data_IF_320110725746
#
_entry.id   IF_320110725746
#
_cell.length_a   1.000
_cell.length_b   1.000
_cell.length_c   1.000
_cell.angle_alpha   90.00
_cell.angle_beta   90.00
_cell.angle_gamma   90.00
#
_symmetry.space_group_name_H-M   'P 1'
#
loop_
_entity.id
_entity.type
_entity.pdbx_description
1 polymer ?
#
# COMPACT_ATOMS: atom_id res chain seq x y z
N UNK A 1 39.70 17.61 12.14
CA UNK A 1 39.91 16.91 10.35
C UNK A 1 39.42 15.36 10.14
N UNK A 2 39.20 14.71 11.19
CA UNK A 2 39.06 12.91 10.70
C UNK A 2 38.01 12.65 9.71
N UNK A 3 38.65 12.16 8.78
CA UNK A 3 37.80 11.98 7.57
C UNK A 3 37.37 10.15 8.15
N UNK A 4 36.05 9.96 7.92
CA UNK A 4 34.97 8.64 8.53
C UNK A 4 35.48 8.03 6.82
N UNK A 5 35.59 6.99 7.30
CA UNK A 5 35.21 5.81 5.89
C UNK A 5 34.49 5.53 5.93
N UNK A 6 33.39 5.54 5.00
CA UNK A 6 32.21 5.43 4.68
C UNK A 6 32.12 3.79 4.38
N UNK A 7 31.95 2.79 5.10
CA UNK A 7 32.00 1.03 4.90
C UNK A 7 31.10 0.67 3.96
N UNK A 8 31.10 0.35 2.30
CA UNK A 8 30.22 0.05 1.75
C UNK A 8 30.04 -1.29 1.67
N UNK A 9 28.57 -1.26 2.44
CA UNK A 9 27.92 -2.70 2.43
C UNK A 9 27.51 -3.45 1.07
N UNK A 10 28.26 -5.03 1.31
CA UNK A 10 28.36 -5.65 0.46
C UNK A 10 26.16 -5.80 0.21
N UNK A 11 26.08 -5.71 -0.74
CA UNK A 11 24.71 -6.09 -0.82
C UNK A 11 24.40 -7.70 -1.59
N UNK A 12 24.33 -8.48 -0.37
CA UNK A 12 24.23 -10.25 -1.22
C UNK A 12 23.57 -10.45 -2.37
N UNK A 13 23.63 -10.90 -3.40
CA UNK A 13 22.94 -10.70 -4.46
C UNK A 13 22.40 -12.20 -4.37
N UNK A 14 20.68 -11.99 -4.64
CA UNK A 14 19.73 -13.21 -4.77
C UNK A 14 20.03 -13.24 -6.38
N UNK A 15 20.32 -14.74 -6.37
CA UNK A 15 21.29 -15.16 -7.41
C UNK A 15 19.74 -15.95 -8.05
N UNK A 16 19.43 -15.12 -9.50
CA UNK A 16 18.10 -16.16 -10.15
C UNK A 16 18.78 -16.89 -11.47
N UNK A 17 18.91 -17.46 -11.55
CA UNK A 17 18.94 -18.08 -12.98
C UNK A 17 17.88 -18.35 -13.65
N UNK A 18 18.41 -17.59 -14.22
CA UNK A 18 17.61 -17.96 -15.71
C UNK A 18 18.55 -17.85 -16.99
N UNK A 19 18.89 -19.51 -17.58
CA UNK A 19 19.45 -19.66 -18.51
C UNK A 19 18.28 -19.76 -19.91
N UNK A 20 19.29 -18.58 -20.50
CA UNK A 20 18.61 -18.44 -22.15
C UNK A 20 19.69 -18.60 -22.96
N UNK A 21 19.31 -19.87 -23.42
CA UNK A 21 20.36 -20.28 -24.83
C UNK A 21 19.66 -19.76 -25.89
N UNK A 22 20.31 -18.92 -26.30
CA UNK A 22 21.04 -18.44 -27.07
C UNK A 22 21.47 -18.83 -28.39
N UNK A 23 20.54 -19.86 -29.76
CA UNK A 23 21.32 -19.79 -30.73
C UNK A 23 21.05 -18.96 -32.03
N UNK A 24 22.54 -18.85 -31.63
CA UNK A 24 23.31 -17.90 -33.10
C UNK A 24 23.93 -18.67 -34.57
N UNK A 25 23.51 -18.68 -35.56
CA UNK A 25 23.74 -18.80 -36.69
C UNK A 25 24.45 -18.19 -37.04
N UNK A 26 25.99 -18.29 -37.24
CA UNK A 26 27.22 -17.75 -38.15
C UNK A 26 28.60 -17.62 -37.54
N UNK A 27 29.42 -17.56 -38.47
CA UNK A 27 30.77 -17.30 -38.59
C UNK A 27 31.07 -16.37 -37.85
N UNK A 28 30.91 -15.82 -37.00
CA UNK A 28 30.82 -14.32 -36.08
C UNK A 28 32.07 -14.89 -34.71
N UNK A 29 33.48 -14.33 -34.70
CA UNK A 29 34.12 -13.83 -33.38
C UNK A 29 32.86 -13.95 -32.59
N UNK A 30 32.27 -14.91 -31.54
CA UNK A 30 32.03 -14.54 -30.21
C UNK A 30 32.87 -13.74 -29.20
N UNK A 31 32.52 -12.81 -29.29
CA UNK A 31 32.97 -11.46 -28.29
C UNK A 31 32.25 -12.14 -26.87
N UNK A 32 32.70 -12.93 -25.56
CA UNK A 32 32.20 -12.79 -24.44
C UNK A 32 32.11 -11.79 -23.50
N UNK A 33 30.65 -10.87 -23.95
CA UNK A 33 30.77 -9.74 -22.60
C UNK A 33 30.72 -10.76 -21.11
N UNK A 34 30.61 -10.36 -19.86
CA UNK A 34 30.08 -10.64 -19.07
C UNK A 34 28.68 -10.51 -19.13
N UNK A 35 28.02 -11.19 -18.31
CA UNK A 35 26.90 -11.53 -18.23
C UNK A 35 26.09 -9.95 -17.67
N UNK A 36 25.16 -8.99 -18.18
CA UNK A 36 24.66 -8.08 -18.12
C UNK A 36 24.10 -8.45 -17.09
N UNK A 37 23.96 -7.50 -16.02
CA UNK A 37 23.26 -7.29 -14.45
C UNK A 37 21.93 -6.31 -14.60
N UNK A 38 20.88 -5.98 -14.83
CA UNK A 38 19.68 -5.48 -14.65
C UNK A 38 19.21 -4.80 -13.05
N UNK A 39 19.77 -3.52 -12.43
CA UNK A 39 19.81 -3.10 -11.34
C UNK A 39 18.22 -2.37 -11.58
N UNK A 40 17.60 -2.70 -10.28
CA UNK A 40 16.46 -1.76 -10.40
C UNK A 40 17.02 -0.46 -8.91
N UNK A 41 16.53 0.72 -9.94
CA UNK A 41 16.84 2.03 -9.14
C UNK A 41 15.36 3.00 -8.96
N UNK A 42 15.47 2.83 -7.85
CA UNK A 42 14.17 3.95 -7.28
C UNK A 42 13.02 2.73 -7.16
N UNK A 43 12.75 1.94 -6.44
CA UNK A 43 11.74 0.62 -6.79
C UNK A 43 10.78 1.43 -6.08
N UNK A 44 9.45 1.45 -6.33
CA UNK A 44 8.35 1.60 -5.04
C UNK A 44 8.20 0.24 -4.07
N UNK A 45 8.55 0.32 -2.44
CA UNK A 45 8.20 -0.40 -1.48
C UNK A 45 6.71 -1.18 -1.63
N UNK A 46 6.15 -2.08 -2.24
CA UNK A 46 5.11 -2.97 -1.24
C UNK A 46 5.49 -4.06 0.04
N UNK A 47 5.31 -3.56 0.91
CA UNK A 47 5.35 -4.54 2.15
C UNK A 47 4.39 -5.78 2.31
N UNK A 48 4.80 -6.75 2.58
CA UNK A 48 3.67 -7.69 3.04
C UNK A 48 4.10 -8.27 4.41
N UNK A 49 3.16 -8.20 5.10
CA UNK A 49 3.12 -9.63 6.07
C UNK A 49 1.72 -10.36 5.92
N UNK A 50 1.92 -11.16 7.22
CA UNK A 50 1.03 -12.26 7.82
C UNK A 50 0.32 -12.15 9.00
N UNK A 51 -0.69 -11.88 9.20
CA UNK A 51 -0.95 -12.02 11.27
C UNK A 51 -0.72 -13.34 11.13
N UNK A 52 0.02 -14.09 12.42
CA UNK A 52 0.51 -15.25 12.41
C UNK A 52 -0.68 -16.18 13.44
N UNK A 53 -1.47 -15.71 13.54
CA UNK A 53 -2.98 -16.42 14.17
C UNK A 53 -4.14 -16.20 13.14
N UNK A 54 -5.34 -17.13 13.54
CA UNK A 54 -6.61 -16.44 13.04
C UNK A 54 -7.11 -15.66 13.85
N UNK A 55 -8.47 -14.68 13.17
CA UNK A 55 -9.18 -14.04 13.56
C UNK A 55 -9.94 -14.01 14.95
N UNK A 56 -9.74 -13.65 16.04
CA UNK A 56 -11.06 -13.82 16.86
C UNK A 56 -12.26 -14.06 17.42
N UNK A 57 -12.79 -14.84 17.35
CA UNK A 57 -14.36 -14.33 18.12
C UNK A 57 -14.97 -13.48 18.11
N UNK A 58 -14.50 -12.77 19.01
CA UNK A 58 -14.34 -10.88 19.31
C UNK A 58 -13.88 -10.13 17.94
N UNK A 59 -13.32 -10.39 17.22
CA UNK A 59 -12.82 -9.91 15.96
C UNK A 59 -14.10 -10.16 14.73
N UNK A 60 -14.32 -11.34 14.61
CA UNK A 60 -14.98 -11.43 14.19
C UNK A 60 -16.67 -11.24 14.06
N UNK A 61 -17.10 -11.10 15.35
CA UNK A 61 -18.09 -10.81 15.54
C UNK A 61 -18.60 -9.07 15.03
N UNK A 62 -17.30 -8.42 15.67
CA UNK A 62 -17.16 -6.79 15.29
C UNK A 62 -17.58 -6.71 13.82
N UNK A 63 -16.93 -7.11 12.96
CA UNK A 63 -16.75 -7.36 11.80
C UNK A 63 -18.62 -7.63 10.82
N UNK A 64 -19.10 -8.70 11.81
CA UNK A 64 -20.10 -9.19 11.21
C UNK A 64 -21.42 -7.77 11.64
N UNK A 65 -21.30 -6.88 12.55
CA UNK A 65 -21.77 -6.21 13.00
C UNK A 65 -21.67 -5.21 12.18
N UNK A 66 -20.18 -4.93 11.66
CA UNK A 66 -20.56 -3.69 10.65
C UNK A 66 -20.68 -3.97 9.16
N UNK A 67 -20.85 -5.32 8.88
CA UNK A 67 -21.61 -5.81 7.77
C UNK A 67 -22.80 -4.50 7.38
N UNK A 68 -23.81 -4.91 8.68
CA UNK A 68 -24.97 -4.41 9.12
C UNK A 68 -25.63 -2.92 8.87
N UNK A 69 -23.60 -2.04 8.68
CA UNK A 69 -23.77 -0.52 8.60
C UNK A 69 -23.02 -0.32 7.68
N UNK A 70 -22.83 -0.34 6.60
CA UNK A 70 -22.91 0.06 5.08
C UNK A 70 -23.23 1.35 4.73
N UNK A 71 -22.25 1.91 4.11
CA UNK A 71 -22.67 2.81 3.12
C UNK A 71 -21.60 2.95 1.76
N UNK A 72 -22.88 2.50 0.22
CA UNK A 72 -21.75 2.92 -0.97
C UNK A 72 -20.79 3.35 -1.26
N UNK A 73 -20.07 2.70 -1.88
CA UNK A 73 -18.50 2.99 -2.40
C UNK A 73 -18.77 2.72 -3.87
N UNK A 74 -17.75 3.06 -4.29
CA UNK A 74 -17.54 2.64 -6.36
C UNK A 74 -17.11 2.04 -6.30
N UNK A 75 -18.18 0.63 -6.70
CA UNK A 75 -17.70 -0.80 -7.12
C UNK A 75 -18.00 -1.84 -5.74
N UNK A 76 -18.18 -1.19 -4.34
CA UNK A 76 -18.34 -2.21 -3.48
C UNK A 76 -19.18 -1.05 -2.15
N UNK A 77 -18.88 -1.69 -1.22
CA UNK A 77 -19.61 -0.88 0.09
C UNK A 77 -18.55 -0.98 1.17
N UNK A 78 -18.58 0.45 2.05
CA UNK A 78 -17.33 0.40 3.04
C UNK A 78 -18.59 0.31 4.65
N UNK A 79 -17.85 -0.01 5.55
CA UNK A 79 -18.27 0.56 6.77
C UNK A 79 -18.54 1.75 7.16
N UNK A 80 -19.76 2.34 8.01
CA UNK A 80 -20.19 3.77 8.57
C UNK A 80 -19.23 3.67 9.21
N UNK A 81 -18.74 3.15 10.21
CA UNK A 81 -17.48 3.37 10.30
C UNK A 81 -16.04 3.87 10.18
N UNK A 82 -15.54 5.09 10.36
CA UNK A 82 -14.20 5.42 9.61
C UNK A 82 -13.20 5.36 10.64
N UNK A 83 -13.19 4.46 11.44
CA UNK A 83 -12.16 4.44 12.30
C UNK A 83 -12.25 3.52 13.30
N UNK A 84 -12.29 2.18 12.54
CA UNK A 84 -12.89 0.81 13.01
C UNK A 84 -11.50 0.67 13.76
N UNK A 85 -10.27 0.61 14.06
CA UNK A 85 -9.08 0.84 14.83
C UNK A 85 -9.53 0.99 16.30
N UNK A 86 -10.07 2.22 16.55
CA UNK A 86 -10.29 2.76 17.67
C UNK A 86 -11.10 1.76 18.58
N UNK A 87 -11.76 0.83 18.05
CA UNK A 87 -12.62 -0.31 18.43
C UNK A 87 -11.79 -1.21 19.53
N UNK A 88 -12.29 -1.39 20.82
CA UNK A 88 -11.40 -2.07 21.89
C UNK A 88 -11.20 -4.07 20.98
N UNK A 89 -12.12 -4.64 20.55
CA UNK A 89 -12.23 -5.56 19.80
C UNK A 89 -11.29 -5.87 18.73
N UNK A 90 -10.29 -4.99 18.32
CA UNK A 90 -9.58 -4.75 17.23
C UNK A 90 -8.40 -4.17 17.71
N UNK A 91 -8.47 -4.19 19.07
CA UNK A 91 -6.49 -3.11 19.87
C UNK A 91 -5.72 -4.02 19.57
N UNK A 92 -5.38 -5.40 18.92
CA UNK A 92 -4.81 -6.54 18.73
C UNK A 92 -4.34 -6.69 17.72
N UNK A 93 -5.10 -5.92 16.24
CA UNK A 93 -5.28 -6.22 15.66
C UNK A 93 -4.33 -4.52 15.12
N UNK A 94 -4.66 -3.84 15.32
CA UNK A 94 -4.47 -2.03 15.55
C UNK A 94 -2.52 -2.29 15.63
N UNK A 95 -2.20 -2.90 16.87
CA UNK A 95 -0.92 -3.28 17.53
C UNK A 95 0.11 -4.16 16.57
N UNK A 96 -0.92 -4.77 15.96
CA UNK A 96 -0.08 -5.52 14.65
C UNK A 96 0.35 -4.95 13.63
N UNK A 97 -0.67 -4.11 13.06
CA UNK A 97 -0.53 -2.95 11.97
C UNK A 97 0.42 -1.97 12.64
N UNK A 98 0.27 -1.25 13.50
CA UNK A 98 1.45 -0.58 14.03
C UNK A 98 2.37 -0.78 13.91
N UNK A 99 3.02 -2.25 14.11
CA UNK A 99 4.18 -2.92 14.60
C UNK A 99 4.82 -2.56 12.76
N UNK A 100 4.01 -3.03 11.92
CA UNK A 100 4.12 -2.86 10.41
C UNK A 100 4.40 -1.67 10.13
N UNK A 101 3.76 -1.10 10.20
CA UNK A 101 4.07 0.32 9.84
C UNK A 101 5.28 0.92 10.48
N UNK A 102 5.29 0.98 11.46
CA UNK A 102 7.09 1.21 12.24
C UNK A 102 7.76 0.38 11.69
N UNK A 103 7.81 -0.80 11.40
CA UNK A 103 8.49 -1.26 10.42
C UNK A 103 9.15 -0.75 9.06
N UNK A 104 7.83 -0.64 8.69
CA UNK A 104 8.28 0.11 7.43
C UNK A 104 9.31 1.34 7.37
N UNK A 105 8.58 2.25 8.29
CA UNK A 105 9.21 3.55 8.69
C UNK A 105 10.54 3.40 8.94
N UNK A 106 10.89 2.29 9.55
CA UNK A 106 12.16 2.13 9.99
C UNK A 106 13.22 1.62 8.97
N UNK A 107 12.96 0.67 8.04
CA UNK A 107 13.56 0.11 7.14
C UNK A 107 13.80 0.00 5.80
N UNK A 108 12.84 0.65 5.73
CA UNK A 108 12.18 1.17 4.18
C UNK A 108 12.47 2.70 3.79
N UNK A 109 11.92 3.76 4.87
CA UNK A 109 11.88 5.27 5.06
C UNK A 109 13.57 5.69 5.66
N UNK A 110 13.72 4.94 7.16
CA UNK A 110 14.77 4.99 7.58
C UNK A 110 15.31 6.13 8.20
N UNK A 111 14.53 7.66 8.45
CA UNK A 111 14.26 8.68 8.80
C UNK A 111 15.33 8.96 9.75
N UNK A 112 16.13 10.30 9.41
CA UNK A 112 17.54 10.42 10.32
C UNK A 112 16.16 11.30 11.57
N UNK A 113 15.42 12.23 11.39
CA UNK A 113 14.93 12.73 12.35
C UNK A 113 14.07 11.69 13.13
N UNK A 114 13.32 11.97 14.65
CA UNK A 114 12.36 11.41 15.11
C UNK A 114 11.10 11.55 14.81
N UNK A 115 10.51 11.17 13.58
CA UNK A 115 9.35 10.98 12.96
C UNK A 115 8.50 9.63 13.31
N UNK A 116 7.48 9.37 13.37
CA UNK A 116 6.50 8.47 13.38
C UNK A 116 5.19 8.53 12.21
N UNK A 117 5.40 7.99 11.92
CA UNK A 117 3.42 7.25 11.07
C UNK A 117 2.55 6.13 12.03
N UNK A 118 1.45 7.75 12.12
CA UNK A 118 0.23 7.03 12.95
C UNK A 118 -1.04 6.41 12.12
N UNK A 119 -1.64 5.46 12.84
CA UNK A 119 -3.16 5.38 11.63
C UNK A 119 -3.93 6.46 12.28
N UNK A 120 -4.75 6.93 11.09
CA UNK A 120 -5.43 8.32 10.95
C UNK A 120 -6.79 7.55 10.76
N UNK A 121 -7.16 6.82 9.38
CA UNK A 121 -8.32 6.58 9.18
C UNK A 121 -8.23 4.80 9.44
N UNK A 122 -9.40 4.15 9.07
CA UNK A 122 -9.48 2.78 9.19
C UNK A 122 -11.41 2.53 8.98
N UNK A 123 -11.15 1.46 7.96
CA UNK A 123 -12.36 1.26 7.71
C UNK A 123 -12.64 -0.09 7.18
N UNK A 124 -13.73 -1.00 6.68
CA UNK A 124 -13.79 -2.62 6.52
C UNK A 124 -14.46 -2.01 5.13
N UNK A 125 -14.14 -3.07 3.52
CA UNK A 125 -14.73 -3.07 3.13
C UNK A 125 -15.54 -4.23 2.27
N UNK A 126 -16.55 -3.83 2.42
CA UNK A 126 -16.98 -5.72 1.65
C UNK A 126 -16.90 -5.50 0.25
N UNK A 127 -17.01 -6.92 -0.46
CA UNK A 127 -17.02 -6.78 -2.04
C UNK A 127 -17.50 -8.15 -2.22
N UNK A 128 -19.00 -7.85 -3.02
CA UNK A 128 -19.51 -9.01 -3.28
C UNK A 128 -18.91 -9.56 -3.80
N UNK A 129 -19.10 -10.87 -4.48
CA UNK A 129 -19.07 -11.64 -5.59
C UNK A 129 -19.51 -10.88 -6.96
N UNK A 130 -18.56 -10.48 -7.86
CA UNK A 130 -18.95 -9.43 -8.80
C UNK A 130 -18.28 -8.01 -8.94
N UNK A 131 -18.37 -8.01 -7.61
CA UNK A 131 -18.17 -6.62 -7.21
C UNK A 131 -16.44 -6.01 -7.33
N UNK A 132 -15.90 -4.73 -7.22
CA UNK A 132 -14.70 -4.01 -7.32
C UNK A 132 -14.32 -3.42 -6.47
N UNK A 133 -13.01 -2.76 -6.23
CA UNK A 133 -12.82 -1.57 -5.86
C UNK A 133 -12.15 -0.70 -6.80
N UNK A 134 -12.47 0.50 -7.12
CA UNK A 134 -12.13 1.21 -7.96
C UNK A 134 -10.48 1.85 -7.97
N UNK A 135 -9.77 1.48 -8.97
CA UNK A 135 -8.11 2.71 -9.12
C UNK A 135 -8.61 4.04 -8.57
N UNK A 136 -7.82 4.21 -7.62
CA UNK A 136 -7.52 5.41 -6.67
C UNK A 136 -6.18 5.66 -5.97
N UNK A 137 -6.21 6.74 -5.34
CA UNK A 137 -4.88 6.78 -4.99
C UNK A 137 -5.58 7.55 -3.12
N UNK A 138 -4.27 7.85 -2.10
CA UNK A 138 -4.89 8.45 -0.44
C UNK A 138 -4.41 9.28 -0.34
N UNK A 139 -4.92 10.28 -0.98
CA UNK A 139 -4.65 12.31 -0.39
C UNK A 139 -4.27 12.25 0.78
N UNK A 140 -3.34 12.69 1.57
CA UNK A 140 -3.22 13.24 2.84
C UNK A 140 -2.93 12.26 3.72
N UNK A 141 -2.27 10.62 3.44
CA UNK A 141 -1.71 9.85 3.89
C UNK A 141 -0.59 9.66 3.70
N UNK A 142 0.63 9.23 4.07
CA UNK A 142 1.91 8.70 4.06
C UNK A 142 2.10 7.36 3.17
N UNK A 143 1.60 6.26 4.31
CA UNK A 143 1.50 5.06 4.41
C UNK A 143 0.52 4.68 4.10
N UNK A 144 -0.69 3.83 3.03
CA UNK A 144 -1.89 3.27 3.34
C UNK A 144 -1.21 1.39 3.17
N UNK A 145 -2.53 0.52 4.19
CA UNK A 145 -2.10 -0.45 3.88
C UNK A 145 -3.58 -1.30 4.25
N UNK A 146 -3.72 -2.33 3.76
CA UNK A 146 -4.82 -3.25 3.33
C UNK A 146 -4.54 -4.61 4.89
N UNK A 147 -4.69 -4.97 5.80
CA UNK A 147 -5.23 -6.21 6.33
C UNK A 147 -6.47 -6.91 5.83
N UNK A 148 -6.37 -8.30 4.69
CA UNK A 148 -7.75 -9.10 4.14
C UNK A 148 -7.98 -10.02 5.99
N UNK A 149 -9.73 -10.01 5.91
CA UNK A 149 -9.95 -10.59 6.71
C UNK A 149 -10.71 -11.98 6.41
N UNK A 150 -11.39 -11.57 5.18
CA UNK A 150 -11.74 -12.73 4.06
C UNK A 150 -11.47 -12.57 2.69
N UNK A 151 -10.28 -13.28 2.14
CA UNK A 151 -9.91 -13.05 0.58
C UNK A 151 -9.72 -14.75 0.54
N UNK A 152 -10.05 -14.89 -0.79
CA UNK A 152 -9.29 -16.24 -1.60
C UNK A 152 -7.75 -15.91 -2.45
N UNK A 153 -6.88 -16.53 -1.69
CA UNK A 153 -5.34 -16.25 -2.29
C UNK A 153 -5.74 -16.84 -3.80
N UNK A 154 -6.30 -17.44 -4.36
CA UNK A 154 -6.17 -18.33 -5.73
C UNK A 154 -7.00 -17.22 -6.91
N UNK A 155 -8.06 -16.19 -5.87
CA UNK A 155 -8.89 -15.66 -7.02
C UNK A 155 -8.66 -13.63 -6.75
N UNK A 156 -7.87 -13.62 -5.34
CA UNK A 156 -8.29 -12.06 -4.96
C UNK A 156 -7.00 -11.74 -4.87
N UNK A 157 -7.20 -10.34 -5.98
CA UNK A 157 -5.42 -9.72 -6.17
C UNK A 157 -5.54 -8.10 -5.71
N UNK A 158 -5.03 -7.42 -5.30
CA UNK A 158 -4.44 -6.35 -5.41
C UNK A 158 -3.77 -5.88 -6.33
N UNK A 159 -4.04 -5.11 -7.17
CA UNK A 159 -3.33 -4.38 -8.51
C UNK A 159 -2.61 -2.61 -7.96
N UNK A 160 -1.62 -2.48 -8.51
CA UNK A 160 -0.65 -1.65 -8.55
C UNK A 160 -0.32 -1.28 -9.39
N UNK A 161 -0.48 0.73 -10.03
CA UNK A 161 -0.57 1.11 -11.23
C UNK A 161 0.98 1.86 -11.46
N UNK A 162 2.16 1.69 -12.45
CA UNK A 162 2.93 2.56 -12.80
C UNK A 162 2.48 3.85 -13.18
N UNK A 163 2.74 4.99 -11.92
CA UNK A 163 3.18 6.44 -12.08
C UNK A 163 4.00 7.12 -13.00
N UNK A 164 3.82 7.85 -14.18
CA UNK A 164 4.27 8.35 -14.91
C UNK A 164 3.90 8.23 -16.57
N UNK A 165 4.78 8.75 -17.70
CA UNK A 165 4.63 8.97 -18.30
C UNK A 165 5.28 8.11 -19.47
N UNK A 166 4.36 7.13 -20.44
CA UNK A 166 5.41 6.08 -21.08
C UNK A 166 4.96 6.86 -22.30
N UNK A 167 6.28 7.67 -23.20
CA UNK A 167 6.17 8.41 -24.85
C UNK A 167 6.39 7.20 -25.59
N UNK A 168 6.53 6.15 -25.51
CA UNK A 168 6.53 5.11 -26.51
C UNK A 168 6.08 3.81 -26.38
N UNK A 169 5.25 3.29 -26.95
CA UNK A 169 4.86 2.02 -26.08
C UNK A 169 5.11 0.93 -27.57
N UNK A 170 5.60 0.07 -27.01
CA UNK A 170 6.01 -1.06 -27.37
C UNK A 170 5.18 -2.60 -27.56
N UNK A 171 4.78 -3.40 -28.50
CA UNK A 171 4.02 -4.61 -28.30
C UNK A 171 5.06 -5.41 -27.19
N UNK A 172 4.64 -5.91 -26.47
CA UNK A 172 5.20 -6.70 -25.57
C UNK A 172 4.73 -8.16 -25.60
N UNK A 173 5.78 -9.68 -25.70
CA UNK A 173 5.17 -10.90 -26.06
C UNK A 173 5.38 -11.21 -24.00
N UNK A 174 5.97 -10.63 -23.43
CA UNK A 174 6.14 -11.15 -22.31
C UNK A 174 6.36 -10.15 -21.08
N UNK A 175 5.57 -9.32 -20.57
CA UNK A 175 5.63 -8.38 -19.30
C UNK A 175 6.19 -8.99 -18.11
N UNK A 176 6.91 -7.87 -17.55
CA UNK A 176 7.82 -8.04 -15.91
C UNK A 176 7.67 -6.61 -15.69
N UNK A 177 8.00 -6.31 -14.21
CA UNK A 177 7.99 -5.39 -13.47
C UNK A 177 9.00 -4.09 -14.03
N UNK A 178 9.85 -4.19 -14.91
CA UNK A 178 10.38 -3.43 -15.84
C UNK A 178 9.49 -2.84 -17.00
N UNK A 179 8.91 -3.76 -17.43
CA UNK A 179 7.86 -3.32 -18.53
C UNK A 179 6.38 -3.34 -18.57
N UNK A 180 5.86 -3.47 -17.69
CA UNK A 180 4.62 -3.53 -17.30
C UNK A 180 4.22 -2.19 -16.96
N UNK A 181 2.84 -1.95 -17.10
CA UNK A 181 1.99 -0.41 -16.28
C UNK A 181 1.52 -0.87 -14.80
N UNK A 182 1.11 -1.98 -14.87
CA UNK A 182 0.15 -2.39 -14.32
C UNK A 182 1.13 -4.15 -13.22
N UNK A 183 1.14 -3.82 -12.14
CA UNK A 183 1.50 -5.22 -11.37
C UNK A 183 0.42 -5.52 -10.12
N UNK A 184 0.21 -6.82 -10.04
CA UNK A 184 -0.65 -7.32 -9.22
C UNK A 184 0.04 -8.54 -7.68
N UNK A 185 -1.06 -8.44 -6.73
CA UNK A 185 -0.10 -9.71 -6.22
C UNK A 185 -1.46 -10.52 -5.85
N UNK A 186 -1.42 -11.93 -5.62
CA UNK A 186 -2.56 -12.33 -4.88
C UNK A 186 -2.40 -11.80 -3.02
N UNK A 187 -3.62 -12.46 -2.61
CA UNK A 187 -4.06 -12.17 -1.14
C UNK A 187 -4.84 -12.90 -0.45
N UNK A 188 -4.79 -13.52 0.68
CA UNK A 188 -5.29 -14.44 0.99
C UNK A 188 -5.81 -13.54 2.64
N UNK A 189 -6.70 -14.52 3.08
CA UNK A 189 -6.91 -14.02 4.40
C UNK A 189 -5.70 -14.09 5.62
N UNK A 190 -5.56 -12.83 6.55
CA UNK A 190 -4.47 -12.87 7.15
C UNK A 190 -3.10 -12.25 6.26
N UNK A 191 -3.37 -11.56 5.59
CA UNK A 191 -2.21 -11.22 4.40
C UNK A 191 -2.63 -9.52 4.97
N UNK A 192 -1.41 -8.78 5.54
CA UNK A 192 -1.38 -7.45 5.60
C UNK A 192 -0.45 -6.95 4.20
N UNK A 193 -0.76 -5.47 3.56
CA UNK A 193 0.05 -5.25 2.23
C UNK A 193 0.40 -3.83 2.93
N UNK A 194 1.57 -3.26 3.03
CA UNK A 194 1.40 -1.59 2.98
C UNK A 194 2.04 -0.68 1.77
N UNK A 195 1.75 0.03 1.24
CA UNK A 195 1.90 0.91 0.54
C UNK A 195 2.35 2.44 0.87
N UNK A 196 2.87 2.64 -0.33
CA UNK A 196 3.04 4.51 -0.33
C UNK A 196 1.87 4.72 -0.85
N UNK A 197 0.88 6.02 0.01
CA UNK A 197 -0.33 6.21 -0.04
C UNK A 197 -0.24 6.85 -1.62
N UNK A 198 0.40 7.34 -2.20
CA UNK A 198 0.27 7.76 -3.32
C UNK A 198 0.30 6.84 -4.88
N UNK A 199 0.61 5.60 -4.21
CA UNK A 199 0.73 4.27 -5.18
C UNK A 199 -0.20 4.08 -5.52
N UNK A 200 -1.23 4.66 -6.72
CA UNK A 200 -2.75 4.06 -7.57
C UNK A 200 -2.64 2.61 -7.80
N UNK A 201 -3.79 2.10 -7.15
CA UNK A 201 -3.90 1.13 -7.11
C UNK A 201 -5.72 0.78 -6.80
N UNK A 202 -5.76 -0.56 -7.63
CA UNK A 202 -7.21 -1.00 -7.51
C UNK A 202 -7.80 -2.41 -7.36
N UNK A 203 -8.76 -2.60 -7.19
CA UNK A 203 -9.41 -4.36 -7.31
C UNK A 203 -10.10 -4.78 -7.76
N UNK A 204 -9.59 -5.78 -8.95
CA UNK A 204 -10.88 -5.85 -10.00
C UNK A 204 -11.75 -6.99 -9.73
N UNK A 205 -12.89 -6.91 -10.25
CA UNK A 205 -14.21 -7.96 -10.06
C UNK A 205 -13.38 -9.14 -9.17
N UNK A 206 -14.31 -9.20 -8.27
CA UNK A 206 -13.95 -10.75 -7.78
C UNK A 206 -14.98 -11.78 -8.13
N UNK A 207 -13.75 -13.40 -8.36
CA UNK A 207 -14.11 -13.96 -8.99
C UNK A 207 -14.44 -14.65 -7.83
N UNK A 208 -14.27 -14.76 -6.62
CA UNK A 208 -14.92 -15.53 -5.49
C UNK A 208 -16.44 -15.61 -5.14
N UNK A 209 -16.73 -16.43 -4.54
CA UNK A 209 -18.30 -16.75 -4.68
C UNK A 209 -18.32 -16.23 -2.85
N UNK A 210 -17.34 -16.02 -2.30
CA UNK A 210 -17.71 -15.58 -0.84
C UNK A 210 -17.46 -13.65 -0.99
N UNK A 211 -17.80 -13.02 -0.17
CA UNK A 211 -17.55 -11.75 0.34
C UNK A 211 -16.14 -11.43 0.62
N UNK A 212 -15.10 -10.78 0.21
CA UNK A 212 -14.23 -10.54 0.37
C UNK A 212 -13.99 -9.75 1.01
N UNK A 213 -13.73 -9.07 2.43
CA UNK A 213 -13.69 -8.49 3.17
C UNK A 213 -12.07 -8.03 3.75
N UNK A 214 -12.01 -6.46 3.83
CA UNK A 214 -11.13 -5.92 4.20
C UNK A 214 -10.75 -4.78 5.24
N UNK A 215 -10.19 -4.64 5.86
CA UNK A 215 -9.79 -3.66 6.89
C UNK A 215 -8.84 -2.55 6.16
N UNK A 216 -9.01 -1.78 5.45
CA UNK A 216 -8.05 -0.64 4.77
C UNK A 216 -7.92 0.88 6.06
N UNK A 217 -6.31 1.29 5.60
CA UNK A 217 -6.49 2.11 6.78
C UNK A 217 -5.22 2.87 5.90
N UNK A 218 -5.40 4.44 6.76
CA UNK A 218 -4.58 5.66 6.38
C UNK A 218 -3.69 5.71 7.40
N UNK A 219 -1.85 6.47 7.23
CA UNK A 219 -1.80 7.06 8.21
C UNK A 219 -1.05 8.23 8.02
N UNK A 220 -0.48 9.13 8.76
CA UNK A 220 0.21 10.19 8.79
C UNK A 220 1.37 10.32 9.97
N UNK A 221 2.35 11.61 9.17
CA UNK A 221 3.27 11.46 10.04
C UNK A 221 3.24 12.51 11.36
N UNK A 222 3.46 12.51 12.22
CA UNK A 222 4.32 13.71 13.65
C UNK A 222 5.67 13.59 13.76
N UNK A 223 6.00 14.30 14.50
CA UNK A 223 7.77 14.89 14.46
C UNK A 223 8.07 15.94 13.68
N UNK A 224 9.50 15.81 13.64
CA UNK A 224 10.16 16.48 12.63
C UNK A 224 10.47 16.29 11.16
N UNK A 225 10.25 16.58 10.26
CA UNK A 225 9.99 16.40 8.90
C UNK A 225 10.68 17.54 8.14
N UNK A 226 11.51 17.36 7.14
CA UNK A 226 12.42 17.86 6.61
C UNK A 226 13.82 18.22 7.36
N UNK A 227 14.54 19.16 7.25
CA UNK A 227 15.95 19.75 7.51
C UNK A 227 16.38 20.94 7.25
N UNK A 228 16.49 21.80 8.62
CA UNK A 228 16.46 22.95 8.96
C UNK A 228 17.59 23.91 8.18
N UNK A 229 18.97 23.20 8.04
CA UNK A 229 19.63 24.00 7.06
C UNK A 229 19.18 23.64 5.73
N UNK A 230 18.50 23.17 4.82
CA UNK A 230 17.91 23.08 3.58
C UNK A 230 16.38 24.04 3.72
N UNK A 231 15.89 24.79 4.73
CA UNK A 231 15.03 25.24 5.07
C UNK A 231 13.94 24.94 4.76
N UNK A 232 13.98 23.33 4.77
CA UNK A 232 12.26 22.58 4.80
C UNK A 232 11.76 22.06 6.02
N UNK A 233 12.30 22.10 7.14
CA UNK A 233 11.85 21.45 8.42
C UNK A 233 10.67 21.99 8.86
N UNK A 234 9.77 21.23 9.56
CA UNK A 234 8.56 21.21 9.63
C UNK A 234 8.15 20.27 10.82
N UNK A 235 7.85 20.86 11.67
CA UNK A 235 7.13 19.95 13.03
C UNK A 235 5.71 19.81 13.16
N UNK A 236 5.68 18.62 13.01
CA UNK A 236 3.98 18.32 12.74
C UNK A 236 3.54 17.93 14.55
N UNK A 237 2.98 18.37 14.91
CA UNK A 237 2.77 18.08 16.28
C UNK A 237 1.00 16.72 16.69
N UNK A 238 1.31 16.49 17.38
CA UNK A 238 -0.43 15.42 17.52
C UNK A 238 -1.28 16.08 17.60
N UNK A 239 -2.02 15.90 17.35
CA UNK A 239 -3.88 16.19 16.91
C UNK A 239 -4.05 17.27 17.67
N UNK A 240 -4.40 18.41 17.13
CA UNK A 240 -5.41 19.95 17.61
C UNK A 240 -6.76 19.12 18.23
N UNK A 241 -7.08 19.59 19.25
CA UNK A 241 -8.18 19.58 20.27
C UNK A 241 -9.18 19.91 19.13
N UNK A 242 -9.64 18.91 18.47
CA UNK A 242 -10.91 19.29 17.54
C UNK A 242 -12.48 19.77 17.98
N UNK A 243 -12.34 19.48 19.57
CA UNK A 243 -13.47 19.94 20.72
C UNK A 243 -13.81 20.97 20.02
N UNK A 244 -13.12 22.38 19.82
CA UNK A 244 -13.22 23.69 19.92
C UNK A 244 -13.53 24.02 18.07
N UNK A 245 -13.39 23.02 17.22
CA UNK A 245 -13.62 23.09 15.74
C UNK A 245 -15.31 23.11 16.11
N UNK A 246 -15.70 24.12 15.92
CA UNK A 246 -17.38 24.75 15.71
C UNK A 246 -17.45 23.66 14.06
N UNK A 247 -18.08 22.75 14.50
CA UNK A 247 -18.97 22.33 13.08
C UNK A 247 -19.56 23.33 12.14
N UNK A 248 -18.85 24.27 11.79
CA UNK A 248 -19.77 24.77 10.55
C UNK A 248 -20.46 23.80 9.52
N UNK A 249 -21.49 23.65 9.65
CA UNK A 249 -22.39 23.16 9.05
C UNK A 249 -21.62 24.07 7.49
N UNK A 250 -21.14 22.90 6.59
CA UNK A 250 -20.12 23.44 4.98
C UNK A 250 -22.03 23.38 4.51
N UNK A 251 -23.02 24.17 4.21
CA UNK A 251 -23.94 24.28 3.38
C UNK A 251 -23.15 23.35 1.81
N UNK A 252 -23.97 22.55 2.15
CA UNK A 252 -23.74 21.65 0.41
C UNK A 252 -23.94 22.40 -0.38
N UNK A 253 -23.26 22.86 -1.42
CA UNK A 253 -23.70 23.76 -2.61
C UNK A 253 -25.29 23.06 -3.43
N UNK A 254 -25.58 24.07 -3.26
CA UNK A 254 -26.98 23.55 -3.55
C UNK A 254 -27.15 23.48 -5.50
N UNK A 255 -26.62 23.46 -5.96
CA UNK A 255 -25.74 23.47 -7.20
C UNK A 255 -25.27 21.60 -7.78
N UNK A 256 -26.21 20.70 -7.97
CA UNK A 256 -25.62 19.52 -8.20
C UNK A 256 -24.75 19.13 -9.22
N UNK A 257 -23.45 20.00 -8.89
CA UNK A 257 -22.48 19.68 -9.60
C UNK A 257 -21.15 18.86 -9.01
N UNK A 258 -21.71 17.69 -8.75
CA UNK A 258 -20.55 16.45 -8.14
C UNK A 258 -19.23 16.75 -9.21
N UNK A 259 -18.45 17.59 -9.25
CA UNK A 259 -16.82 16.92 -9.71
C UNK A 259 -16.38 15.51 -9.20
N UNK A 260 -16.45 14.74 -9.66
CA UNK A 260 -15.61 13.81 -9.28
C UNK A 260 -14.43 13.75 -9.40
N UNK A 261 -13.12 14.26 -8.32
CA UNK A 261 -11.87 13.84 -8.41
C UNK A 261 -11.56 12.33 -8.73
#
# INVERSE_FOLDING_TARGET
MSTKKQKIQKNEIIDTNVSSTITANTNSKITFYPEPVTNQLFPTPVLFAKLPRKFTDEEVEFVKKCSTQVTKNTGNTTSVDRYVFEESALADLKSFVQFYVNYYMTEVESPYNPVEAYITQSWLNFTQPGEFHHKHEHPNSYISGVLYINADPEKDKIYFYKNGYKRISLPTDRYNQFNSESWWFNVGTCDLVLFPSYLTHMVEQTESKDTRISLSFNTFLKGYIGEEASLTSLHVSDRVDTSKWRKTEIDKPKDGRGGSI
#
